data_IF_671182063561
#
_entry.id   IF_671182063561
#
_cell.length_a   1.000
_cell.length_b   1.000
_cell.length_c   1.000
_cell.angle_alpha   90.00
_cell.angle_beta   90.00
_cell.angle_gamma   90.00
#
_symmetry.space_group_name_H-M   'P 1'
#
loop_
_entity.id
_entity.type
_entity.pdbx_description
1 polymer ?
#
# COMPACT_ATOMS: atom_id res chain seq x y z
N UNK A 1 -13.96 -26.95 -27.25
CA UNK A 1 -13.75 -26.27 -29.08
C UNK A 1 -14.79 -24.97 -29.43
N UNK A 2 -15.67 -26.19 -29.65
CA UNK A 2 -17.21 -25.10 -30.18
C UNK A 2 -17.62 -24.09 -29.35
N UNK A 3 -17.62 -25.01 -28.32
CA UNK A 3 -18.42 -24.04 -26.64
C UNK A 3 -17.17 -22.42 -26.69
N UNK A 4 -16.37 -23.17 -27.14
CA UNK A 4 -15.02 -21.73 -26.31
C UNK A 4 -15.18 -20.83 -27.34
N UNK A 5 -15.32 -21.64 -28.81
CA UNK A 5 -15.30 -20.44 -30.26
C UNK A 5 -16.89 -19.60 -30.04
N UNK A 6 -17.84 -20.35 -29.62
CA UNK A 6 -19.35 -19.43 -29.77
C UNK A 6 -19.16 -18.67 -28.81
N UNK A 7 -18.41 -18.67 -27.75
CA UNK A 7 -18.51 -17.53 -26.21
C UNK A 7 -17.47 -16.71 -26.59
N UNK A 8 -16.48 -17.00 -27.41
CA UNK A 8 -15.40 -15.90 -28.33
C UNK A 8 -16.35 -14.58 -29.11
N UNK A 9 -16.98 -15.75 -30.22
CA UNK A 9 -17.97 -15.02 -30.91
C UNK A 9 -19.04 -13.93 -30.47
N UNK A 10 -19.66 -14.80 -28.85
CA UNK A 10 -20.59 -14.04 -28.12
C UNK A 10 -19.93 -12.77 -27.96
N UNK A 11 -19.20 -12.92 -27.08
CA UNK A 11 -18.23 -11.69 -26.32
C UNK A 11 -17.49 -10.06 -27.60
N UNK A 12 -17.48 -11.29 -28.83
CA UNK A 12 -17.09 -10.02 -29.95
C UNK A 12 -17.72 -9.16 -30.40
N UNK A 13 -18.89 -9.05 -29.92
CA UNK A 13 -20.29 -8.58 -30.32
C UNK A 13 -20.66 -7.36 -29.23
N UNK A 14 -19.64 -7.89 -27.73
CA UNK A 14 -19.77 -6.73 -26.57
C UNK A 14 -19.14 -5.69 -27.25
N UNK A 15 -19.59 -4.31 -26.25
CA UNK A 15 -19.11 -3.09 -26.54
C UNK A 15 -17.59 -3.13 -25.78
N UNK A 16 -16.72 -2.74 -25.54
CA UNK A 16 -15.72 -2.33 -24.47
C UNK A 16 -16.26 -2.35 -22.94
N UNK A 17 -17.46 -1.76 -22.79
CA UNK A 17 -18.13 -1.59 -21.84
C UNK A 17 -18.90 -2.28 -21.15
N UNK A 18 -19.58 -3.21 -21.49
CA UNK A 18 -20.04 -4.38 -21.21
C UNK A 18 -19.51 -5.44 -20.68
N UNK A 19 -18.18 -5.73 -21.81
CA UNK A 19 -17.31 -6.59 -21.13
C UNK A 19 -16.76 -6.31 -20.04
N UNK A 20 -16.50 -4.93 -19.41
CA UNK A 20 -16.16 -4.75 -18.42
C UNK A 20 -16.81 -5.27 -17.10
N UNK A 21 -18.03 -4.91 -17.59
CA UNK A 21 -19.48 -4.89 -16.56
C UNK A 21 -19.46 -6.61 -16.54
N UNK A 22 -19.54 -7.25 -17.41
CA UNK A 22 -19.38 -9.09 -17.31
C UNK A 22 -18.49 -9.35 -16.35
N UNK A 23 -17.42 -8.81 -16.89
CA UNK A 23 -16.01 -9.26 -16.04
C UNK A 23 -16.32 -9.11 -14.99
N UNK A 24 -16.56 -7.79 -14.42
CA UNK A 24 -17.02 -7.58 -12.55
C UNK A 24 -17.74 -8.49 -12.03
N UNK A 25 -18.90 -8.59 -13.00
CA UNK A 25 -20.05 -9.56 -12.23
C UNK A 25 -20.07 -11.23 -12.30
N UNK A 26 -18.70 -11.45 -13.08
CA UNK A 26 -18.26 -13.17 -13.10
C UNK A 26 -17.63 -12.95 -11.99
N UNK A 27 -16.23 -12.10 -11.62
CA UNK A 27 -15.78 -11.97 -10.45
C UNK A 27 -16.45 -11.57 -9.13
N UNK A 28 -17.09 -10.36 -9.42
CA UNK A 28 -17.78 -10.34 -7.74
C UNK A 28 -18.75 -11.66 -7.32
N UNK A 29 -19.38 -12.34 -8.37
CA UNK A 29 -19.71 -13.74 -8.08
C UNK A 29 -19.27 -14.79 -7.18
N UNK A 30 -17.58 -14.91 -7.81
CA UNK A 30 -16.79 -15.67 -7.62
C UNK A 30 -16.09 -15.21 -5.78
N UNK A 31 -16.33 -13.95 -6.16
CA UNK A 31 -15.94 -13.25 -4.95
C UNK A 31 -16.39 -13.91 -3.16
N UNK A 32 -18.40 -13.39 -4.00
CA UNK A 32 -19.03 -13.74 -3.04
C UNK A 32 -19.46 -15.31 -2.33
N UNK A 33 -19.38 -16.04 -3.88
CA UNK A 33 -19.12 -17.79 -3.43
C UNK A 33 -17.89 -17.97 -2.73
N UNK A 34 -16.95 -17.76 -2.77
CA UNK A 34 -15.88 -18.26 -2.03
C UNK A 34 -15.28 -17.22 -1.11
N UNK A 35 -15.00 -17.47 0.10
CA UNK A 35 -14.41 -16.51 1.46
C UNK A 35 -13.39 -16.65 1.11
N UNK A 36 -12.31 -17.78 0.87
CA UNK A 36 -11.16 -17.90 0.60
C UNK A 36 -10.48 -17.16 -0.77
N UNK A 37 -11.31 -17.04 -1.45
CA UNK A 37 -10.62 -16.41 -2.67
C UNK A 37 -9.84 -14.88 -2.23
N UNK A 38 -8.63 -15.31 -2.23
CA UNK A 38 -7.58 -13.83 -1.61
C UNK A 38 -6.85 -12.75 -3.57
N UNK A 39 -7.39 -11.73 -2.73
CA UNK A 39 -6.58 -11.23 -4.13
C UNK A 39 -5.31 -10.69 -3.23
N UNK A 40 -4.02 -11.16 -3.94
CA UNK A 40 -2.59 -10.99 -3.92
C UNK A 40 -2.25 -9.85 -4.94
N UNK A 41 -1.77 -8.75 -3.87
CA UNK A 41 -0.66 -7.86 -4.52
C UNK A 41 0.67 -8.35 -4.95
N UNK A 42 1.22 -8.23 -5.82
CA UNK A 42 2.52 -8.96 -6.28
C UNK A 42 2.82 -7.90 -6.88
N UNK A 43 4.13 -7.46 -6.69
CA UNK A 43 5.39 -7.00 -7.25
C UNK A 43 5.69 -7.43 -8.34
N UNK A 44 5.31 -6.75 -9.78
CA UNK A 44 6.15 -7.30 -10.75
C UNK A 44 7.59 -6.73 -11.33
N UNK A 45 8.86 -7.11 -10.44
CA UNK A 45 10.05 -6.41 -11.42
C UNK A 45 10.71 -7.57 -11.29
N UNK A 46 10.91 -7.48 -12.41
CA UNK A 46 11.47 -8.87 -13.01
C UNK A 46 11.42 -10.42 -12.67
N UNK A 47 10.11 -10.49 -11.88
CA UNK A 47 9.70 -12.09 -11.89
C UNK A 47 8.76 -12.54 -13.35
N UNK A 48 8.60 -13.97 -13.46
CA UNK A 48 8.00 -14.42 -14.62
C UNK A 48 6.63 -13.77 -14.49
N UNK A 49 5.62 -13.70 -12.95
CA UNK A 49 4.26 -13.07 -12.94
C UNK A 49 4.48 -11.49 -13.77
N UNK A 50 5.17 -10.98 -13.72
CA UNK A 50 5.34 -9.58 -14.95
C UNK A 50 4.88 -9.92 -16.39
N UNK A 51 5.12 -11.37 -16.27
CA UNK A 51 4.94 -11.33 -17.50
C UNK A 51 3.58 -12.69 -18.75
N UNK A 52 2.56 -12.49 -16.75
CA UNK A 52 1.18 -12.66 -17.36
C UNK A 52 0.20 -11.80 -18.34
N UNK A 53 -0.30 -12.40 -19.14
CA UNK A 53 -1.51 -11.83 -19.57
C UNK A 53 -2.52 -10.97 -18.78
N UNK A 54 -3.14 -10.21 -18.97
CA UNK A 54 -4.19 -9.33 -17.99
C UNK A 54 -5.65 -10.37 -18.26
N UNK A 55 -6.03 -10.65 -17.28
CA UNK A 55 -7.29 -11.60 -17.20
C UNK A 55 -8.69 -10.78 -17.81
N UNK A 56 -8.46 -9.54 -17.50
CA UNK A 56 -9.50 -8.48 -17.82
C UNK A 56 -10.12 -8.45 -19.63
N UNK A 57 -10.85 -8.75 -20.35
CA UNK A 57 -11.02 -8.58 -20.96
C UNK A 57 -11.11 -7.45 -22.21
N UNK A 58 -10.83 -6.18 -21.58
CA UNK A 58 -10.82 -5.30 -21.78
C UNK A 58 -9.38 -4.07 -21.34
N UNK A 59 -8.33 -4.56 -21.45
CA UNK A 59 -6.95 -3.97 -21.01
C UNK A 59 -6.54 -3.01 -21.00
N UNK A 60 -6.48 -2.13 -20.10
CA UNK A 60 -6.66 -0.32 -20.10
C UNK A 60 -5.45 0.00 -19.85
N UNK A 61 -4.50 -0.97 -19.74
CA UNK A 61 -2.90 -1.14 -19.73
C UNK A 61 -2.50 -1.05 -21.25
N UNK A 62 -2.90 -2.40 -21.71
CA UNK A 62 -2.37 -2.68 -23.51
C UNK A 62 -3.17 -1.55 -24.63
N UNK A 63 -4.57 -1.07 -24.21
CA UNK A 63 -4.72 0.32 -24.77
C UNK A 63 -3.86 1.45 -24.66
N UNK A 64 -3.75 2.03 -23.70
CA UNK A 64 -3.04 2.89 -24.00
C UNK A 64 -1.64 2.90 -23.63
N UNK A 65 -0.93 2.12 -24.32
CA UNK A 65 0.28 1.48 -25.31
C UNK A 65 1.67 2.16 -24.46
N UNK A 66 2.65 1.65 -25.11
CA UNK A 66 4.00 1.66 -24.35
C UNK A 66 4.47 2.54 -23.47
N UNK A 67 3.56 3.73 -23.44
CA UNK A 67 3.73 5.17 -22.59
C UNK A 67 3.10 5.05 -21.25
N UNK A 68 2.22 3.72 -21.32
CA UNK A 68 2.26 3.53 -19.63
C UNK A 68 3.20 2.68 -18.30
N UNK A 69 3.91 3.47 -18.48
CA UNK A 69 4.88 3.10 -18.02
C UNK A 69 4.69 3.71 -16.46
N UNK A 70 3.68 3.06 -15.79
CA UNK A 70 2.88 4.43 -14.61
C UNK A 70 3.49 2.98 -13.41
N UNK A 71 4.12 3.40 -12.14
CA UNK A 71 4.34 3.00 -10.71
C UNK A 71 3.34 1.71 -10.39
N UNK A 72 1.89 1.49 -11.37
CA UNK A 72 0.60 0.64 -11.35
C UNK A 72 1.16 -0.79 -12.48
N UNK A 73 2.15 -0.34 -13.41
CA UNK A 73 2.72 -1.24 -14.24
C UNK A 73 3.95 -2.62 -13.09
N UNK A 74 4.41 -1.97 -12.45
CA UNK A 74 5.57 -2.94 -11.48
C UNK A 74 4.42 -3.64 -10.63
N UNK A 75 2.82 -3.56 -9.89
CA UNK A 75 1.79 -4.10 -9.41
C UNK A 75 1.29 -4.57 -10.35
N UNK A 76 0.44 -6.28 -9.59
CA UNK A 76 -0.62 -6.98 -10.11
C UNK A 76 -0.99 -7.68 -8.94
N UNK A 77 -2.26 -7.58 -9.78
CA UNK A 77 -3.18 -8.62 -8.34
C UNK A 77 -3.70 -9.83 -9.33
N UNK A 78 -3.19 -10.56 -8.32
CA UNK A 78 -3.54 -12.28 -8.75
C UNK A 78 -4.79 -12.38 -8.06
N UNK A 79 -5.88 -13.09 -8.70
CA UNK A 79 -7.22 -13.57 -7.80
C UNK A 79 -7.12 -15.44 -7.57
N UNK A 80 -7.06 -15.75 -6.55
CA UNK A 80 -7.13 -17.33 -6.10
C UNK A 80 -5.00 -17.47 -6.79
N UNK A 81 -4.24 -17.58 -5.73
CA UNK A 81 -3.13 -17.86 -6.12
C UNK A 81 -2.78 -19.40 -6.59
N UNK A 82 -3.71 -20.27 -6.42
CA UNK A 82 -3.76 -21.46 -6.95
C UNK A 82 -3.07 -21.42 -8.29
N UNK A 83 -3.96 -20.66 -9.09
CA UNK A 83 -3.73 -21.32 -10.74
C UNK A 83 -4.46 -19.67 -11.25
N UNK A 84 -4.84 -18.78 -10.31
CA UNK A 84 -5.55 -17.52 -10.55
C UNK A 84 -4.96 -16.66 -11.55
N UNK A 85 -6.67 -15.48 -11.98
CA UNK A 85 -6.17 -14.66 -13.08
C UNK A 85 -5.07 -13.25 -12.55
N UNK A 86 -4.79 -12.89 -13.49
CA UNK A 86 -4.12 -11.61 -13.09
C UNK A 86 -4.29 -10.44 -13.78
N UNK A 87 -4.56 -9.57 -12.81
CA UNK A 87 -4.89 -8.33 -13.62
C UNK A 87 -3.92 -7.16 -12.92
N UNK A 88 -3.76 -6.02 -13.78
CA UNK A 88 -3.31 -4.81 -13.53
C UNK A 88 -4.31 -4.12 -12.66
N UNK A 89 -3.47 -3.66 -11.75
CA UNK A 89 -4.18 -2.37 -10.75
C UNK A 89 -5.71 -1.65 -11.54
N UNK A 90 -5.38 -0.82 -12.79
CA UNK A 90 -6.39 0.03 -13.36
C UNK A 90 -7.33 -0.63 -13.84
N UNK A 91 -7.56 -2.09 -14.10
CA UNK A 91 -7.80 -3.55 -14.53
C UNK A 91 -9.09 -3.88 -13.84
N UNK A 92 -8.34 -4.12 -12.46
CA UNK A 92 -9.13 -4.44 -11.47
C UNK A 92 -10.28 -3.24 -10.64
N UNK A 93 -9.25 -1.86 -10.64
CA UNK A 93 -10.08 -0.56 -10.02
C UNK A 93 -11.32 -0.79 -11.09
N UNK A 94 -11.24 -0.49 -12.52
CA UNK A 94 -12.67 -0.57 -13.03
C UNK A 94 -13.49 -1.42 -12.99
N UNK A 95 -13.52 -2.76 -12.02
CA UNK A 95 -14.24 -4.20 -12.50
C UNK A 95 -14.96 -3.95 -10.66
N UNK A 96 -14.24 -3.45 -10.19
CA UNK A 96 -14.82 -4.08 -8.40
C UNK A 96 -13.97 -2.62 -7.77
N UNK A 97 -14.93 -2.14 -6.52
CA UNK A 97 -14.66 -1.14 -5.65
C UNK A 97 -13.85 -1.86 -4.91
N UNK A 98 -12.65 -2.08 -4.83
CA UNK A 98 -11.80 -2.76 -4.46
C UNK A 98 -11.41 -2.26 -2.31
N UNK A 99 -11.23 -1.19 -2.49
CA UNK A 99 -11.52 -0.37 -0.93
C UNK A 99 -12.74 -0.77 -0.04
N UNK A 100 -14.15 -1.32 -0.61
CA UNK A 100 -15.12 -1.56 0.17
C UNK A 100 -14.80 -3.61 0.43
N UNK A 101 -13.76 -3.87 -0.37
CA UNK A 101 -13.42 -5.89 0.00
C UNK A 101 -13.06 -5.42 1.81
N UNK A 102 -13.48 -6.79 2.29
CA UNK A 102 -13.25 -7.47 3.12
C UNK A 102 -11.27 -7.28 3.01
N UNK A 103 -10.71 -6.49 4.14
CA UNK A 103 -9.15 -6.18 4.23
C UNK A 103 -8.51 -8.00 4.45
N UNK A 104 -9.21 -8.70 4.96
CA UNK A 104 -8.89 -10.13 4.86
C UNK A 104 -8.54 -11.02 3.82
N UNK A 105 -9.73 -10.35 2.90
CA UNK A 105 -9.03 -10.84 1.24
C UNK A 105 -8.49 -10.08 0.91
N UNK A 106 -7.43 -9.36 1.25
CA UNK A 106 -5.95 -8.50 0.47
C UNK A 106 -5.10 -8.78 0.93
N UNK A 107 -4.15 -8.99 0.18
CA UNK A 107 -2.71 -9.78 0.53
C UNK A 107 -1.68 -8.73 -0.02
N UNK A 108 -0.82 -8.79 0.84
CA UNK A 108 0.54 -8.23 -0.03
C UNK A 108 1.41 -9.26 -0.06
N UNK A 109 1.98 -9.44 -1.55
CA UNK A 109 2.47 -10.90 -1.97
C UNK A 109 4.21 -10.69 -0.65
N UNK A 110 3.98 -11.70 0.00
CA UNK A 110 5.30 -11.79 0.85
C UNK A 110 6.88 -12.17 0.28
N UNK A 111 6.48 -13.03 -0.81
CA UNK A 111 7.44 -14.02 -1.86
C UNK A 111 8.17 -13.72 -2.62
N UNK A 112 8.24 -12.16 -2.76
CA UNK A 112 9.98 -11.53 -2.42
C UNK A 112 9.80 -10.61 -1.18
N UNK A 113 11.07 -10.42 -0.60
CA UNK A 113 10.88 -9.64 0.87
C UNK A 113 11.06 -8.41 -0.07
N UNK A 114 10.74 -7.73 -0.82
CA UNK A 114 10.74 -6.44 -1.29
C UNK A 114 9.56 -5.09 -0.71
N UNK A 115 9.16 -5.59 -0.21
CA UNK A 115 7.77 -5.12 0.53
C UNK A 115 8.44 -4.63 2.18
N UNK A 116 9.62 -5.34 2.58
CA UNK A 116 10.37 -5.16 3.60
C UNK A 116 11.81 -4.43 3.18
N UNK A 117 11.64 -4.31 1.82
CA UNK A 117 12.65 -2.84 1.75
C UNK A 117 12.40 -2.05 2.33
N UNK A 118 13.59 -1.36 3.29
CA UNK A 118 13.38 0.25 3.50
C UNK A 118 12.43 0.83 4.14
N UNK A 119 11.23 0.53 4.52
CA UNK A 119 9.97 0.52 5.65
C UNK A 119 9.32 -0.78 5.55
N UNK A 120 8.75 -1.66 6.25
CA UNK A 120 7.77 -2.60 5.68
C UNK A 120 6.57 -1.72 6.58
N UNK A 121 6.93 -1.03 7.88
CA UNK A 121 5.49 -0.94 8.56
C UNK A 121 5.14 -0.09 7.86
N UNK A 122 5.40 1.19 6.74
CA UNK A 122 5.00 1.93 5.81
C UNK A 122 4.09 1.39 4.98
N UNK A 123 4.06 0.34 4.58
CA UNK A 123 3.13 -0.23 3.69
C UNK A 123 2.22 -0.87 4.31
N UNK A 124 2.44 -1.76 5.53
CA UNK A 124 1.21 -2.55 6.49
C UNK A 124 0.30 -0.92 6.85
N UNK A 125 1.04 -0.02 7.32
CA UNK A 125 0.33 1.16 7.76
C UNK A 125 -0.42 2.03 6.59
N UNK A 126 -0.61 1.71 5.29
CA UNK A 126 -0.83 2.81 4.34
C UNK A 126 -2.17 2.02 3.66
N UNK A 127 -2.03 0.46 3.76
CA UNK A 127 -2.85 -0.48 3.05
C UNK A 127 -3.92 -0.49 4.35
N UNK A 128 -3.58 -0.66 5.48
CA UNK A 128 -4.23 -0.87 6.62
C UNK A 128 -5.35 0.29 6.69
N UNK A 129 -4.69 1.38 6.54
CA UNK A 129 -5.75 2.83 6.67
C UNK A 129 -6.10 3.21 5.75
N UNK A 130 -5.89 2.37 4.22
CA UNK A 130 -6.32 2.76 3.00
C UNK A 130 -8.05 2.13 3.05
N UNK A 131 -7.98 0.36 3.41
CA UNK A 131 -8.69 -0.47 3.95
C UNK A 131 -9.72 0.33 4.38
N UNK A 132 -9.29 0.34 6.11
CA UNK A 132 -10.28 0.43 7.31
C UNK A 132 -11.01 2.16 6.89
N UNK A 133 -10.85 2.70 5.87
CA UNK A 133 -11.29 4.05 6.05
C UNK A 133 -12.11 3.88 4.14
N UNK A 134 -11.87 2.96 3.54
CA UNK A 134 -12.67 2.68 2.18
C UNK A 134 -11.90 3.21 0.73
N UNK A 135 -10.88 3.32 1.11
CA UNK A 135 -10.00 4.26 0.39
C UNK A 135 -10.22 5.90 0.73
N UNK A 136 -10.71 6.36 1.75
CA UNK A 136 -11.21 7.47 1.86
C UNK A 136 -9.72 8.27 2.83
N UNK A 137 -8.28 8.22 1.96
CA UNK A 137 -7.66 8.70 2.80
C UNK A 137 -6.83 9.68 2.22
N UNK A 138 -5.94 10.32 2.96
CA UNK A 138 -5.12 11.74 2.36
C UNK A 138 -3.77 11.10 2.12
N UNK A 139 -3.19 10.66 1.05
CA UNK A 139 -1.67 10.61 1.35
C UNK A 139 -0.78 11.30 1.56
N UNK A 140 -0.97 12.33 0.96
CA UNK A 140 -0.47 13.70 1.43
C UNK A 140 -0.06 13.82 2.98
N UNK A 141 -1.05 13.51 3.88
CA UNK A 141 -1.10 14.09 5.33
C UNK A 141 0.23 13.01 5.71
N UNK A 142 -0.56 11.20 5.18
CA UNK A 142 0.17 10.65 5.81
C UNK A 142 1.45 10.22 5.70
N UNK A 143 2.19 11.20 4.65
CA UNK A 143 3.22 11.24 3.99
C UNK A 143 4.06 12.67 4.99
N UNK A 144 3.89 13.22 5.33
CA UNK A 144 3.96 14.06 6.51
C UNK A 144 4.04 13.75 7.58
N UNK A 145 3.12 13.19 7.92
CA UNK A 145 3.14 11.98 9.62
C UNK A 145 4.66 11.20 9.00
N UNK A 146 4.89 10.52 8.30
CA UNK A 146 6.38 9.74 8.16
C UNK A 146 7.48 10.54 7.29
N UNK A 147 7.43 11.62 7.57
CA UNK A 147 8.61 12.13 7.48
C UNK A 147 8.67 12.88 9.00
N UNK A 148 7.77 13.19 10.12
CA UNK A 148 7.95 13.97 11.69
C UNK A 148 8.09 12.10 11.72
N UNK A 149 7.79 11.43 11.51
CA UNK A 149 7.99 10.05 12.42
C UNK A 149 9.80 10.01 12.17
N UNK A 150 10.05 9.47 10.88
CA UNK A 150 11.79 9.63 10.51
C UNK A 150 12.06 10.57 11.70
N UNK A 151 11.82 11.81 11.66
CA UNK A 151 12.51 13.05 12.35
C UNK A 151 12.91 12.46 13.80
N UNK A 152 11.15 12.53 14.33
CA UNK A 152 11.43 11.60 15.68
C UNK A 152 12.24 10.63 16.38
N UNK A 153 12.10 9.97 15.04
CA UNK A 153 13.15 8.34 15.73
C UNK A 153 14.75 8.95 15.78
N UNK A 154 14.92 9.83 15.24
CA UNK A 154 16.62 10.31 14.95
C UNK A 154 16.69 10.91 16.39
N UNK A 155 15.76 12.07 16.89
CA UNK A 155 16.03 12.67 17.90
C UNK A 155 15.52 12.13 18.90
N UNK A 156 14.65 10.75 19.05
CA UNK A 156 14.45 9.95 20.10
C UNK A 156 16.23 9.38 20.40
N UNK A 157 16.79 8.83 19.30
CA UNK A 157 17.96 7.92 19.08
C UNK A 157 18.85 9.14 19.94
N UNK A 158 19.33 10.55 19.66
CA UNK A 158 20.28 11.52 20.23
C UNK A 158 19.81 11.53 21.70
N UNK A 159 18.63 11.61 22.02
CA UNK A 159 17.75 11.97 23.06
C UNK A 159 18.23 10.52 24.15
N UNK A 160 18.14 9.51 23.20
CA UNK A 160 18.63 8.04 23.99
C UNK A 160 19.63 8.04 24.58
N UNK A 161 20.93 9.15 23.34
CA UNK A 161 22.10 8.94 24.00
C UNK A 161 23.22 9.47 24.89
N UNK A 162 21.87 11.05 24.75
CA UNK A 162 22.17 12.14 25.76
C UNK A 162 21.62 11.96 27.46
N UNK A 163 20.16 10.65 27.34
CA UNK A 163 19.60 10.25 28.35
C UNK A 163 20.68 9.17 29.39
N UNK A 164 21.38 8.21 28.32
CA UNK A 164 22.47 7.18 29.05
C UNK A 164 23.64 8.05 29.44
N UNK A 165 24.19 8.74 28.64
CA UNK A 165 24.93 9.68 29.72
C UNK A 165 25.23 10.92 30.73
N UNK A 166 23.86 11.37 30.66
CA UNK A 166 23.26 11.97 32.02
C UNK A 166 23.51 10.78 33.14
N UNK A 167 22.07 9.88 33.21
CA UNK A 167 22.42 8.67 34.06
C UNK A 167 23.83 8.64 34.80
N UNK A 168 24.40 7.56 33.47
CA UNK A 168 26.10 7.70 34.20
C UNK A 168 26.68 8.58 34.92
N UNK A 169 26.47 9.79 34.43
CA UNK A 169 27.38 10.91 35.49
C UNK A 169 26.52 11.28 36.70
N UNK A 170 25.16 10.96 36.71
CA UNK A 170 24.27 11.06 37.62
C UNK A 170 24.55 10.08 39.18
N UNK A 171 24.68 8.74 38.39
CA UNK A 171 24.80 7.28 38.83
C UNK A 171 26.38 7.72 39.77
N UNK A 172 27.01 8.46 38.94
CA UNK A 172 28.54 8.63 39.92
C UNK A 172 28.55 9.85 41.15
N UNK A 173 28.03 10.72 40.85
CA UNK A 173 26.88 11.16 42.36
C UNK A 173 26.57 11.47 43.07
N UNK A 174 27.25 11.51 43.92
CA UNK A 174 26.94 10.99 45.28
C UNK A 174 26.82 12.05 46.24
N UNK A 175 26.13 12.62 45.69
CA UNK A 175 25.47 13.98 46.21
C UNK A 175 23.67 14.07 46.40
N UNK A 176 22.87 14.79 47.35
CA UNK A 176 21.85 14.53 47.10
C UNK A 176 20.94 15.17 45.77
N UNK A 177 20.14 14.71 45.46
CA UNK A 177 19.37 15.02 44.22
C UNK A 177 19.11 16.48 44.35
N UNK A 178 19.60 17.66 43.44
CA UNK A 178 19.27 18.86 43.42
C UNK A 178 20.68 20.12 44.28
N UNK A 179 21.81 19.74 44.69
CA UNK A 179 22.33 20.14 45.49
C UNK A 179 24.04 19.98 44.06
N UNK A 180 23.90 19.38 43.01
CA UNK A 180 25.06 18.89 42.22
C UNK A 180 25.00 19.83 40.84
N UNK A 181 26.33 20.17 40.36
CA UNK A 181 26.17 20.49 39.15
C UNK A 181 25.65 19.90 38.11
N UNK A 182 25.49 19.14 38.12
CA UNK A 182 24.89 18.04 37.45
C UNK A 182 23.67 18.63 36.77
N UNK A 183 23.99 18.79 35.40
CA UNK A 183 22.63 19.42 34.51
C UNK A 183 21.57 18.89 34.57
N UNK A 184 20.19 19.44 34.03
CA UNK A 184 18.80 18.47 34.37
C UNK A 184 18.73 17.41 33.08
N UNK A 185 17.65 17.24 33.64
CA UNK A 185 17.65 15.78 32.85
C UNK A 185 17.13 15.96 31.31
N UNK A 186 17.82 15.43 30.51
CA UNK A 186 17.17 15.98 28.94
C UNK A 186 15.93 15.67 28.70
N UNK A 187 14.86 16.78 28.28
CA UNK A 187 13.80 16.73 27.63
C UNK A 187 13.17 15.78 26.79
N UNK A 188 12.16 14.45 27.13
CA UNK A 188 11.83 13.67 26.02
C UNK A 188 11.10 14.17 24.84
N UNK A 189 11.63 13.82 23.40
CA UNK A 189 11.40 14.26 22.30
C UNK A 189 9.62 13.69 22.21
N UNK A 190 8.79 14.50 21.93
CA UNK A 190 7.48 14.87 21.43
C UNK A 190 7.25 13.77 20.26
N UNK A 191 6.08 12.67 20.36
CA UNK A 191 5.86 11.54 19.73
C UNK A 191 5.12 12.54 18.48
N UNK A 192 5.18 12.34 16.92
CA UNK A 192 4.37 12.84 16.41
C UNK A 192 3.07 11.91 16.41
N UNK A 193 1.77 12.66 16.40
CA UNK A 193 0.73 12.10 15.87
C UNK A 193 -0.08 12.20 14.71
N UNK A 194 -0.60 11.34 14.33
CA UNK A 194 -1.39 11.14 13.02
C UNK A 194 -2.69 11.69 13.35
N UNK A 195 -2.79 12.87 12.56
CA UNK A 195 -4.02 13.75 13.06
C UNK A 195 -4.60 13.79 11.80
N UNK A 196 -5.90 14.09 11.41
CA UNK A 196 -7.11 14.39 10.32
C UNK A 196 -6.68 13.89 9.31
N UNK A 197 -5.72 12.56 8.49
CA UNK A 197 -5.50 11.94 7.30
C UNK A 197 -7.33 11.34 6.51
N UNK A 198 -8.19 11.09 6.96
CA UNK A 198 -9.52 10.96 6.53
C UNK A 198 -10.14 11.85 5.88
N UNK A 199 -10.95 11.42 4.91
CA UNK A 199 -11.27 12.37 3.92
C UNK A 199 -12.67 12.74 4.36
N UNK A 200 -13.29 12.10 5.41
CA UNK A 200 -14.55 12.13 5.64
C UNK A 200 -14.91 13.15 6.24
N UNK A 201 -14.57 14.53 6.43
CA UNK A 201 -14.80 15.41 6.76
C UNK A 201 -14.46 16.74 5.77
N UNK A 202 -13.51 17.32 4.79
CA UNK A 202 -13.46 17.68 3.98
C UNK A 202 -12.89 17.75 2.57
N UNK A 203 -13.28 18.46 1.52
CA UNK A 203 -13.59 18.66 0.28
C UNK A 203 -13.02 17.49 -0.64
N UNK A 204 -14.09 17.01 -0.60
CA UNK A 204 -13.86 16.28 -2.18
C UNK A 204 -14.65 14.80 -1.66
N UNK A 205 -14.87 13.92 -0.54
CA UNK A 205 -15.19 12.44 -0.46
C UNK A 205 -14.37 11.66 -1.27
N UNK A 206 -13.45 11.70 -1.83
CA UNK A 206 -13.06 11.01 -3.12
C UNK A 206 -12.36 9.94 -2.55
N UNK A 207 -12.71 8.65 -3.18
CA UNK A 207 -12.02 7.08 -2.89
C UNK A 207 -10.42 7.58 -3.47
N UNK A 208 -9.48 7.12 -2.81
CA UNK A 208 -8.15 6.90 -2.86
C UNK A 208 -8.13 5.41 -4.15
N UNK A 209 -7.98 5.69 -5.30
CA UNK A 209 -7.74 4.02 -6.22
C UNK A 209 -6.19 3.99 -5.44
N UNK A 210 -6.29 2.37 -5.15
CA UNK A 210 -4.95 1.21 -5.25
C UNK A 210 -4.17 1.99 -5.90
N UNK A 211 -3.75 2.52 -7.47
CA UNK A 211 -3.29 3.43 -8.29
C UNK A 211 -2.73 3.90 -7.60
N UNK A 212 -2.96 5.08 -6.74
CA UNK A 212 -2.29 6.24 -6.20
C UNK A 212 -1.45 5.99 -5.30
N UNK A 213 -2.18 5.01 -4.36
CA UNK A 213 -1.45 4.69 -2.90
C UNK A 213 -0.23 4.04 -3.48
N UNK A 214 -0.11 2.96 -4.51
CA UNK A 214 0.92 2.49 -4.46
C UNK A 214 2.35 3.53 -5.84
N UNK A 215 1.69 4.36 -6.30
CA UNK A 215 2.44 5.89 -7.12
C UNK A 215 3.00 6.33 -5.82
N UNK A 216 2.00 6.84 -5.03
CA UNK A 216 3.01 7.71 -3.65
C UNK A 216 3.86 6.72 -2.86
N UNK A 217 3.82 5.65 -2.40
CA UNK A 217 4.70 4.63 -1.82
C UNK A 217 5.90 4.85 -2.63
N UNK A 218 6.05 4.56 -4.16
CA UNK A 218 7.32 4.50 -4.89
C UNK A 218 8.02 5.17 -4.76
N UNK A 219 7.64 6.52 -4.51
CA UNK A 219 8.12 7.70 -4.78
C UNK A 219 8.86 8.16 -3.19
N UNK A 220 9.10 6.84 -2.50
CA UNK A 220 9.91 7.04 -1.37
C UNK A 220 10.58 6.32 -1.21
N UNK A 221 11.21 5.68 -2.54
CA UNK A 221 12.53 4.96 -2.64
C UNK A 221 13.86 5.59 -2.87
N UNK A 222 13.44 6.94 -3.22
CA UNK A 222 14.71 7.91 -3.26
C UNK A 222 15.07 8.57 -2.20
N UNK A 223 14.24 8.72 -1.29
CA UNK A 223 14.45 9.20 0.25
C UNK A 223 15.73 8.78 1.57
N UNK A 224 15.79 7.45 0.94
CA UNK A 224 16.72 6.34 2.02
C UNK A 224 18.09 6.14 1.61
N UNK A 225 19.32 6.52 1.82
CA UNK A 225 20.31 5.93 1.07
C UNK A 225 20.50 4.21 1.54
N UNK A 226 20.66 3.78 0.64
CA UNK A 226 21.04 2.32 0.75
C UNK A 226 21.76 2.24 2.05
N UNK A 227 21.19 1.74 3.30
CA UNK A 227 22.29 1.29 4.22
C UNK A 227 22.33 -0.28 4.40
#
# INVERSE_FOLDING_TARGET
IEATEAEEARRGRLTPQEKIVEDRTQLQRQLDQDPAVALLLQRCQQTPYSRLPCSASECLVDQAGRNYQAATSRHRILVDTAYGDSYHIPCLEAMIDLPRLAPSRFMLDTRPCRWNHNAPWRWGFMFQQWFEHSGRVDLAKITTYFKEADAYLKERDDWSTRYIEWQLTHRECKTNCGASECGPEPSSPERPNIGDYTTEGGSDGKVCPLSDVLKHTDSWRHVMPWI
#
